data_IF_769895796126
#
_entry.id   IF_769895796126
#
_cell.length_a   1.000
_cell.length_b   1.000
_cell.length_c   1.000
_cell.angle_alpha   90.00
_cell.angle_beta   90.00
_cell.angle_gamma   90.00
#
_symmetry.space_group_name_H-M   'P 1'
#
loop_
_entity.id
_entity.type
_entity.pdbx_description
1 polymer ?
#
# COMPACT_ATOMS: atom_id res chain seq x y z
N UNK A 1 -14.46 16.26 13.80
CA UNK A 1 -13.17 17.33 13.34
C UNK A 1 -12.79 16.93 11.83
N UNK A 2 -14.10 17.21 11.76
CA UNK A 2 -13.96 16.55 9.53
C UNK A 2 -12.96 17.78 9.04
N UNK A 3 -11.81 17.09 8.70
CA UNK A 3 -10.77 17.50 8.36
C UNK A 3 -11.28 18.17 6.85
N UNK A 4 -11.08 19.40 6.68
CA UNK A 4 -11.90 20.58 5.86
C UNK A 4 -10.73 20.93 4.41
N UNK A 5 -10.35 19.74 3.53
CA UNK A 5 -9.31 20.61 2.98
C UNK A 5 -9.90 21.47 2.04
N UNK A 6 -9.12 22.43 1.86
CA UNK A 6 -9.60 23.39 0.66
C UNK A 6 -9.90 22.55 -0.65
N UNK A 7 -10.64 23.02 -1.65
CA UNK A 7 -11.07 22.82 -2.73
C UNK A 7 -10.04 22.15 -3.52
N UNK A 8 -8.88 23.35 -3.67
CA UNK A 8 -7.77 23.07 -4.47
C UNK A 8 -6.77 21.47 -4.08
N UNK A 9 -7.09 20.88 -3.18
CA UNK A 9 -6.52 19.52 -2.62
C UNK A 9 -7.26 18.28 -3.05
N UNK A 10 -8.47 18.71 -3.69
CA UNK A 10 -8.93 17.23 -4.38
C UNK A 10 -8.66 17.43 -5.62
N UNK A 11 -7.48 17.59 -6.16
CA UNK A 11 -7.09 17.30 -7.46
C UNK A 11 -5.68 16.90 -7.25
N UNK A 12 -5.32 17.61 -6.54
CA UNK A 12 -3.62 16.99 -5.57
C UNK A 12 -3.34 15.99 -4.81
N UNK A 13 -4.19 15.09 -4.44
CA UNK A 13 -4.44 13.96 -3.36
C UNK A 13 -2.85 13.32 -2.78
N UNK A 14 -2.02 14.32 -2.21
CA UNK A 14 -0.78 14.08 -1.93
C UNK A 14 -0.86 12.74 -0.50
N UNK A 15 -2.00 12.39 0.35
CA UNK A 15 -2.11 11.52 1.07
C UNK A 15 -2.89 10.76 0.65
N UNK A 16 -2.96 9.00 1.73
CA UNK A 16 -3.38 7.83 1.47
C UNK A 16 -4.74 7.67 1.44
N UNK A 17 -5.55 8.98 2.32
CA UNK A 17 -6.78 8.84 2.41
C UNK A 17 -7.27 10.53 2.28
N UNK A 18 -8.30 10.70 1.71
CA UNK A 18 -9.34 11.47 0.95
C UNK A 18 -10.58 11.73 1.72
N UNK A 19 -11.22 10.69 2.25
CA UNK A 19 -12.75 11.00 2.15
C UNK A 19 -13.07 10.46 3.69
N UNK A 20 -11.98 10.69 4.70
CA UNK A 20 -12.42 10.67 5.73
C UNK A 20 -13.43 9.23 6.72
N UNK A 21 -13.89 8.28 5.44
CA UNK A 21 -14.96 7.75 5.94
C UNK A 21 -14.43 5.97 6.96
N UNK A 22 -13.17 5.99 6.40
CA UNK A 22 -12.72 4.64 7.19
C UNK A 22 -12.72 4.35 8.67
N UNK A 23 -12.41 5.11 9.47
CA UNK A 23 -12.48 5.23 10.87
C UNK A 23 -13.81 5.09 10.80
N UNK A 24 -14.95 5.53 10.63
CA UNK A 24 -15.99 5.49 11.04
C UNK A 24 -16.60 4.24 10.15
N UNK A 25 -16.53 3.97 9.61
CA UNK A 25 -17.08 2.49 8.86
C UNK A 25 -16.33 1.37 9.70
N UNK A 26 -14.67 1.79 10.10
CA UNK A 26 -14.06 0.34 10.78
C UNK A 26 -15.03 0.10 12.32
N UNK A 27 -15.37 1.90 12.71
CA UNK A 27 -15.87 1.68 14.48
C UNK A 27 -17.24 1.27 14.23
N UNK A 28 -17.92 1.02 12.98
CA UNK A 28 -19.38 0.67 13.33
C UNK A 28 -19.45 -0.71 13.58
N UNK A 29 -18.30 -1.47 13.01
CA UNK A 29 -18.19 -2.52 12.89
C UNK A 29 -17.41 -3.50 13.58
N UNK A 30 -16.98 -2.89 14.88
CA UNK A 30 -15.87 -3.26 15.75
C UNK A 30 -16.26 -2.54 16.93
N UNK A 31 -15.65 -3.38 17.99
CA UNK A 31 -15.32 -2.29 19.64
C UNK A 31 -13.60 -1.51 18.87
N UNK A 32 -13.78 -0.29 18.76
CA UNK A 32 -12.85 0.57 18.11
C UNK A 32 -12.03 1.69 19.04
N UNK A 33 -10.91 1.16 19.83
CA UNK A 33 -10.14 2.59 20.63
C UNK A 33 -9.35 2.73 19.70
N UNK A 34 -8.87 4.61 19.78
CA UNK A 34 -8.17 5.55 18.93
C UNK A 34 -7.68 6.48 20.73
N UNK A 35 -5.96 6.26 20.34
CA UNK A 35 -5.67 6.81 21.59
C UNK A 35 -4.63 7.71 20.68
N UNK A 36 -4.47 8.75 20.87
CA UNK A 36 -3.67 10.14 19.96
C UNK A 36 -2.97 11.07 21.08
N UNK A 37 -1.79 11.48 20.72
CA UNK A 37 -1.20 12.43 21.40
C UNK A 37 -0.05 13.16 20.71
N UNK A 38 0.04 14.73 20.45
CA UNK A 38 0.70 15.32 20.36
C UNK A 38 2.32 15.35 20.85
N UNK A 39 2.21 14.85 22.36
CA UNK A 39 3.89 15.16 23.40
C UNK A 39 3.45 15.89 24.45
N UNK A 40 2.11 17.07 24.02
CA UNK A 40 1.81 17.76 25.14
C UNK A 40 0.48 17.42 25.74
N UNK A 41 -0.83 17.32 24.71
CA UNK A 41 -2.15 17.43 24.93
C UNK A 41 -2.50 15.16 23.94
N UNK A 42 -3.52 14.67 24.45
CA UNK A 42 -3.25 13.44 24.06
C UNK A 42 -5.51 13.41 24.39
N UNK A 43 -5.64 12.55 23.26
CA UNK A 43 -7.38 11.82 23.84
C UNK A 43 -7.85 10.41 23.41
N UNK A 44 -8.29 10.04 24.43
CA UNK A 44 -8.56 8.15 24.10
C UNK A 44 -9.95 8.26 23.57
N UNK A 45 -10.33 7.84 22.40
CA UNK A 45 -12.11 7.89 21.71
C UNK A 45 -12.06 6.39 21.93
N UNK A 46 -13.08 5.99 22.11
CA UNK A 46 -13.63 4.60 22.15
C UNK A 46 -15.38 4.77 21.52
N UNK A 47 -15.34 3.75 20.57
CA UNK A 47 -16.62 3.32 20.07
C UNK A 47 -17.06 1.60 20.07
N UNK A 48 -18.07 1.63 20.34
CA UNK A 48 -18.51 -0.14 20.13
C UNK A 48 -20.11 -0.55 18.93
N UNK A 49 -19.69 -0.65 18.19
CA UNK A 49 -20.49 -0.81 17.04
C UNK A 49 -21.38 0.28 16.87
N UNK A 50 -20.05 1.57 16.12
CA UNK A 50 -20.62 2.78 16.20
C UNK A 50 -21.46 3.41 17.25
N UNK A 51 -21.32 3.20 17.95
CA UNK A 51 -21.80 4.14 19.41
C UNK A 51 -20.85 4.45 20.12
N UNK A 52 -20.77 5.86 20.68
CA UNK A 52 -20.20 6.35 21.17
C UNK A 52 -20.00 6.13 22.41
N UNK A 53 -18.59 5.53 22.91
CA UNK A 53 -19.00 4.99 24.82
C UNK A 53 -17.89 5.73 25.37
N UNK A 54 -17.11 6.51 25.10
CA UNK A 54 -16.19 7.83 26.28
C UNK A 54 -15.30 7.98 25.66
N UNK A 55 -14.85 9.37 25.98
CA UNK A 55 -13.94 10.09 25.43
C UNK A 55 -12.97 10.27 26.75
N UNK A 56 -11.70 10.49 27.05
CA UNK A 56 -11.18 10.63 27.67
C UNK A 56 -9.66 11.61 27.66
N UNK A 57 -8.50 11.59 28.36
CA UNK A 57 -6.99 12.09 28.31
C UNK A 57 -6.57 11.02 27.99
N UNK A 58 -5.51 10.95 26.67
CA UNK A 58 -4.67 9.68 26.59
C UNK A 58 -3.52 9.46 27.67
N UNK A 59 -3.06 8.57 27.97
CA UNK A 59 -1.93 7.75 28.38
C UNK A 59 -0.74 7.75 27.55
N UNK A 60 -0.75 8.27 26.32
CA UNK A 60 0.39 7.96 25.23
C UNK A 60 0.94 8.89 25.43
N UNK A 61 2.68 9.20 25.01
CA UNK A 61 3.44 10.22 25.35
C UNK A 61 3.14 10.91 23.86
N UNK A 62 3.28 10.28 23.17
CA UNK A 62 3.06 10.92 21.80
C UNK A 62 3.01 10.18 20.44
N UNK A 63 2.26 10.39 19.42
CA UNK A 63 1.68 9.24 18.25
C UNK A 63 0.27 8.70 18.33
N UNK A 64 -0.10 8.12 17.70
CA UNK A 64 -1.12 7.49 17.79
C UNK A 64 -1.47 5.55 17.62
N UNK A 65 -2.27 5.35 18.33
CA UNK A 65 -2.69 3.57 18.62
C UNK A 65 -4.35 3.31 17.85
N UNK A 66 -4.28 2.95 17.82
CA UNK A 66 -5.75 2.40 17.34
C UNK A 66 -5.89 0.98 17.96
N UNK A 67 -7.05 0.43 18.28
CA UNK A 67 -7.08 -0.93 18.68
C UNK A 67 -8.94 -1.35 18.23
N UNK A 68 -8.72 -2.60 16.78
CA UNK A 68 -9.63 -2.90 16.84
C UNK A 68 -9.91 -4.49 17.13
N UNK A 69 -11.22 -4.73 17.93
CA UNK A 69 -11.42 -5.89 18.35
C UNK A 69 -13.17 -6.35 18.33
N UNK A 70 -13.73 -7.52 18.35
CA UNK A 70 -14.82 -7.96 17.95
C UNK A 70 -15.25 -7.88 16.72
N UNK A 71 -14.24 -7.45 15.47
CA UNK A 71 -14.40 -7.11 14.42
C UNK A 71 -15.59 -7.89 13.40
N UNK A 72 -16.41 -7.35 13.09
CA UNK A 72 -17.74 -7.69 12.56
C UNK A 72 -19.04 -8.69 13.62
N UNK A 73 -18.56 -8.72 14.80
CA UNK A 73 -19.24 -9.33 15.73
C UNK A 73 -20.74 -8.94 15.67
N UNK A 74 -21.11 -7.70 15.21
CA UNK A 74 -22.11 -6.80 14.86
C UNK A 74 -22.94 -7.32 13.58
N UNK A 75 -21.93 -7.44 12.57
CA UNK A 75 -22.59 -8.43 11.20
C UNK A 75 -22.25 -9.53 11.10
N UNK A 76 -22.85 -10.57 11.25
CA UNK A 76 -22.79 -11.87 11.02
C UNK A 76 -22.39 -12.47 9.83
N UNK A 77 -23.23 -11.78 8.65
CA UNK A 77 -23.35 -11.99 7.37
C UNK A 77 -21.92 -11.89 6.88
N UNK A 78 -21.07 -10.96 7.31
CA UNK A 78 -20.03 -11.00 7.09
C UNK A 78 -18.42 -11.36 7.64
N UNK A 79 -18.92 -12.22 9.01
CA UNK A 79 -18.29 -12.78 9.48
C UNK A 79 -18.09 -14.51 8.92
N UNK A 80 -19.05 -14.46 8.47
CA UNK A 80 -19.02 -15.86 7.60
C UNK A 80 -18.05 -15.85 6.36
N UNK A 81 -17.93 -14.41 5.70
CA UNK A 81 -16.49 -14.25 5.16
C UNK A 81 -15.57 -14.48 5.39
N UNK A 82 -15.17 -14.17 6.35
CA UNK A 82 -13.89 -14.67 7.27
C UNK A 82 -13.15 -15.68 6.59
N UNK A 83 -12.02 -15.68 6.23
CA UNK A 83 -11.21 -16.51 5.84
C UNK A 83 -10.52 -17.35 7.32
N UNK A 84 -9.79 -18.56 7.09
CA UNK A 84 -8.82 -18.92 8.10
C UNK A 84 -7.94 -17.54 8.47
N UNK A 85 -7.43 -17.69 10.01
CA UNK A 85 -6.69 -16.66 10.55
C UNK A 85 -5.27 -16.56 9.93
N UNK A 86 -4.98 -17.76 9.19
CA UNK A 86 -3.57 -18.01 8.50
C UNK A 86 -4.06 -17.09 7.14
N UNK A 87 -4.87 -17.38 6.48
CA UNK A 87 -4.97 -16.94 5.56
C UNK A 87 -5.16 -15.05 5.30
N UNK A 88 -5.97 -14.67 6.05
CA UNK A 88 -6.26 -13.54 6.38
C UNK A 88 -5.01 -12.85 6.86
N UNK A 89 -4.46 -13.50 7.51
CA UNK A 89 -2.94 -12.81 7.69
C UNK A 89 -1.92 -12.87 6.94
N UNK A 90 -2.12 -13.87 6.15
CA UNK A 90 -0.95 -13.79 4.43
C UNK A 90 -1.38 -12.36 3.78
N UNK A 91 -2.74 -12.14 3.68
CA UNK A 91 -3.34 -10.53 2.71
C UNK A 91 -2.85 -9.95 3.93
N UNK A 92 -2.55 -9.37 5.06
CA UNK A 92 -2.25 -8.10 5.90
C UNK A 92 -0.82 -8.20 5.60
N UNK A 93 -0.12 -9.46 5.58
CA UNK A 93 1.54 -9.61 5.16
C UNK A 93 1.72 -8.76 3.93
N UNK A 94 1.03 -9.57 2.63
CA UNK A 94 1.38 -8.34 1.44
C UNK A 94 0.78 -7.56 1.16
N UNK A 95 -0.03 -6.92 1.91
CA UNK A 95 -0.61 -5.50 1.88
C UNK A 95 0.35 -4.60 3.01
N UNK A 96 1.33 -4.89 3.83
CA UNK A 96 2.09 -4.35 4.53
C UNK A 96 3.48 -4.37 4.07
N UNK A 97 3.90 -5.30 3.11
CA UNK A 97 4.99 -5.67 2.35
C UNK A 97 4.95 -4.95 1.21
N UNK A 98 3.91 -4.59 0.85
CA UNK A 98 3.60 -3.25 -0.62
C UNK A 98 3.48 -2.42 -0.05
N UNK A 99 3.14 -2.02 1.24
CA UNK A 99 3.06 -0.45 1.82
C UNK A 99 4.64 0.08 1.56
N UNK A 100 5.17 -1.04 2.31
CA UNK A 100 6.45 -0.72 2.74
C UNK A 100 7.42 -0.72 1.53
N UNK A 101 6.91 -0.85 0.32
CA UNK A 101 7.80 -0.83 -1.24
C UNK A 101 7.53 0.42 -1.79
N UNK A 102 6.25 0.93 -0.93
CA UNK A 102 5.89 2.33 -1.61
C UNK A 102 6.65 3.52 -0.79
N UNK A 103 6.67 2.98 0.67
CA UNK A 103 7.33 3.97 1.75
C UNK A 103 8.46 3.22 2.14
N UNK A 104 9.90 3.37 1.36
CA UNK A 104 10.91 3.00 2.02
C UNK A 104 11.43 3.82 3.01
N UNK A 105 11.01 4.74 2.94
CA UNK A 105 11.87 5.94 4.30
C UNK A 105 10.71 5.59 5.42
N UNK A 106 9.98 4.92 5.86
CA UNK A 106 8.86 4.72 6.65
C UNK A 106 9.43 3.11 7.18
N UNK A 107 9.35 2.97 8.68
CA UNK A 107 10.16 1.67 9.60
C UNK A 107 8.70 1.24 9.60
N UNK A 108 8.31 -0.18 9.22
CA UNK A 108 7.16 -0.75 9.20
C UNK A 108 7.48 -1.95 10.51
N UNK A 109 6.91 -2.68 11.12
CA UNK A 109 6.96 -3.60 11.95
C UNK A 109 5.54 -4.29 11.95
N UNK A 110 5.90 -5.52 11.43
CA UNK A 110 4.24 -6.65 11.32
C UNK A 110 4.50 -7.65 12.51
N UNK A 111 3.74 -7.81 13.75
CA UNK A 111 3.43 -8.25 14.73
C UNK A 111 2.58 -9.40 14.31
N UNK A 112 2.61 -10.60 14.30
CA UNK A 112 1.46 -12.35 14.84
C UNK A 112 1.94 -12.67 16.08
N UNK A 113 0.67 -13.13 17.15
CA UNK A 113 0.81 -13.50 17.97
C UNK A 113 1.92 -12.98 18.56
N UNK A 114 2.28 -12.07 19.10
CA UNK A 114 3.33 -11.58 19.85
C UNK A 114 4.99 -11.46 19.47
N UNK A 115 4.70 -12.28 18.19
CA UNK A 115 6.37 -12.54 17.35
C UNK A 115 5.97 -11.50 16.12
N UNK A 116 7.68 -11.29 15.76
CA UNK A 116 7.75 -10.02 14.57
C UNK A 116 7.52 -11.04 13.13
N UNK A 117 7.03 -10.65 12.55
CA UNK A 117 7.25 -11.32 11.31
C UNK A 117 8.00 -10.90 9.71
N UNK A 118 7.43 -9.66 10.07
CA UNK A 118 8.13 -8.55 9.23
C UNK A 118 8.44 -7.33 9.70
N UNK A 119 9.81 -6.59 9.25
CA UNK A 119 10.30 -5.82 9.39
C UNK A 119 10.95 -4.89 8.38
N UNK A 120 11.26 -3.70 8.42
CA UNK A 120 11.73 -2.34 7.36
C UNK A 120 12.40 -1.57 8.36
N UNK A 121 13.84 -0.68 7.72
CA UNK A 121 14.07 -0.27 8.67
C UNK A 121 13.71 1.19 8.49
N UNK A 122 12.93 1.96 7.24
CA UNK A 122 12.67 3.26 6.80
C UNK A 122 13.95 4.09 6.66
N UNK A 123 14.99 3.68 5.72
CA UNK A 123 15.70 4.22 5.66
C UNK A 123 16.18 4.86 4.33
N UNK A 124 15.04 4.79 3.85
CA UNK A 124 14.72 5.36 2.27
C UNK A 124 15.54 3.93 0.82
N UNK A 125 16.35 2.99 1.75
CA UNK A 125 16.48 2.26 0.51
C UNK A 125 15.54 1.09 0.12
N UNK A 126 14.87 0.99 -1.23
CA UNK A 126 14.20 0.47 -1.50
C UNK A 126 14.90 -1.02 -1.57
N UNK A 127 15.79 -1.57 -1.94
CA UNK A 127 16.61 -2.51 -2.58
C UNK A 127 16.77 -3.46 -0.69
N UNK A 128 16.56 -2.38 0.39
CA UNK A 128 16.16 -2.98 1.55
C UNK A 128 15.10 -4.08 1.50
N UNK A 129 14.37 -3.23 1.58
CA UNK A 129 13.29 -3.53 1.71
C UNK A 129 12.68 -5.18 0.64
N UNK A 130 12.78 -4.89 -0.54
CA UNK A 130 13.05 -6.11 -1.87
C UNK A 130 14.10 -7.54 -1.08
N UNK A 131 15.03 -6.81 0.14
CA UNK A 131 15.32 -8.19 0.63
C UNK A 131 14.84 -8.71 1.79
N UNK A 132 14.27 -7.71 2.16
CA UNK A 132 13.15 -8.10 3.28
C UNK A 132 11.85 -9.18 2.83
N UNK A 133 11.29 -9.10 1.48
CA UNK A 133 10.41 -9.48 1.01
C UNK A 133 10.25 -10.99 0.38
N UNK A 134 11.29 -10.44 -0.59
CA UNK A 134 12.43 -12.02 -1.89
C UNK A 134 13.44 -12.58 -1.12
N UNK A 135 14.42 -11.97 -0.31
CA UNK A 135 15.55 -12.32 0.00
C UNK A 135 16.88 -11.69 -0.68
N UNK A 136 18.27 -12.14 -0.77
CA UNK A 136 19.08 -11.62 -0.97
C UNK A 136 19.52 -12.44 -2.05
N UNK A 137 19.16 -13.37 -2.47
CA UNK A 137 19.36 -13.87 -3.93
C UNK A 137 18.76 -13.55 -5.05
N UNK A 138 17.46 -12.94 -4.77
CA UNK A 138 16.76 -11.93 -5.48
C UNK A 138 17.16 -10.36 -6.01
N UNK A 139 17.73 -9.70 -4.70
CA UNK A 139 18.29 -8.50 -4.48
C UNK A 139 19.48 -8.65 -5.42
N UNK A 140 20.33 -9.57 -5.20
CA UNK A 140 21.55 -9.81 -5.87
C UNK A 140 21.25 -9.99 -7.41
N UNK A 141 20.17 -10.16 -8.25
CA UNK A 141 19.64 -10.15 -9.49
C UNK A 141 18.67 -9.29 -10.14
N UNK A 142 18.87 -8.31 -8.60
CA UNK A 142 17.74 -7.04 -9.35
C UNK A 142 18.56 -5.98 -10.22
N UNK A 143 18.44 -5.77 -11.08
CA UNK A 143 18.46 -4.44 -11.89
C UNK A 143 17.94 -3.27 -11.92
N UNK A 144 18.55 -2.17 -12.18
CA UNK A 144 18.41 -0.65 -11.52
C UNK A 144 17.51 -0.51 -13.02
N UNK A 145 16.33 0.55 -13.15
CA UNK A 145 15.53 0.59 -14.04
C UNK A 145 15.63 2.01 -13.57
N UNK A 146 16.18 3.19 -14.70
CA UNK A 146 15.58 4.67 -14.89
C UNK A 146 15.45 4.86 -16.18
N UNK A 147 14.22 5.46 -16.37
CA UNK A 147 13.77 5.91 -18.08
C UNK A 147 13.42 7.06 -17.60
N UNK A 148 12.97 8.13 -18.70
CA UNK A 148 12.28 9.47 -18.50
C UNK A 148 11.95 9.80 -20.23
N UNK A 149 10.99 10.24 -19.93
CA UNK A 149 10.70 11.51 -21.34
C UNK A 149 9.58 13.07 -20.76
N UNK A 150 9.04 13.58 -21.47
CA UNK A 150 8.87 15.18 -21.20
C UNK A 150 7.43 14.76 -20.10
N UNK A 151 6.69 13.64 -20.03
CA UNK A 151 5.77 13.38 -18.96
C UNK A 151 6.01 12.01 -17.71
N UNK A 152 6.58 11.64 -18.17
CA UNK A 152 6.46 10.39 -16.95
C UNK A 152 8.42 10.18 -16.93
N UNK A 153 8.78 10.18 -15.23
CA UNK A 153 9.55 9.23 -15.24
C UNK A 153 9.54 8.26 -14.33
N UNK A 154 10.22 7.03 -15.16
CA UNK A 154 9.61 5.48 -14.24
C UNK A 154 10.81 4.93 -13.51
N UNK A 155 11.45 5.05 -12.67
CA UNK A 155 12.39 4.14 -12.04
C UNK A 155 11.90 3.27 -11.04
N UNK A 156 13.00 2.13 -10.88
CA UNK A 156 12.90 1.25 -9.94
C UNK A 156 13.57 -0.14 -10.10
N UNK A 157 13.12 -1.09 -9.64
CA UNK A 157 14.20 -2.70 -10.54
C UNK A 157 13.24 -3.47 -10.47
N UNK A 158 13.87 -4.06 -11.69
CA UNK A 158 13.79 -5.75 -12.64
C UNK A 158 14.59 -6.59 -12.60
N UNK A 159 13.93 -7.43 -12.51
CA UNK A 159 14.68 -8.80 -12.02
C UNK A 159 15.26 -9.64 -13.18
N UNK A 160 16.32 -10.11 -13.32
CA UNK A 160 16.85 -10.73 -14.48
C UNK A 160 16.26 -12.02 -14.30
N UNK A 161 16.19 -12.19 -16.05
CA UNK A 161 15.63 -13.70 -16.08
C UNK A 161 15.51 -15.05 -15.34
N UNK A 162 16.77 -15.28 -14.50
CA UNK A 162 16.86 -16.34 -13.76
C UNK A 162 15.85 -16.11 -12.42
N UNK A 163 15.67 -15.09 -11.94
CA UNK A 163 14.69 -14.97 -10.69
C UNK A 163 12.96 -14.63 -11.78
N UNK A 164 12.18 -15.62 -11.93
CA UNK A 164 10.69 -15.44 -11.78
C UNK A 164 9.84 -16.14 -11.40
N UNK A 165 8.31 -16.12 -11.31
CA UNK A 165 7.79 -16.15 -10.76
C UNK A 165 6.50 -16.61 -11.60
N UNK A 166 5.47 -17.58 -11.23
CA UNK A 166 4.13 -18.10 -11.55
C UNK A 166 3.01 -17.36 -11.73
N UNK A 167 3.57 -16.03 -11.27
CA UNK A 167 2.25 -15.27 -10.96
C UNK A 167 2.89 -13.72 -10.97
N UNK A 168 1.58 -12.69 -11.95
CA UNK A 168 2.19 -11.62 -12.08
C UNK A 168 2.09 -10.79 -10.89
N UNK A 169 1.36 -10.89 -9.64
CA UNK A 169 1.54 -10.54 -8.23
C UNK A 169 2.82 -10.08 -7.84
N UNK A 170 4.14 -10.48 -8.55
CA UNK A 170 5.36 -9.91 -7.94
C UNK A 170 5.79 -8.50 -9.03
N UNK A 171 4.89 -8.14 -10.06
CA UNK A 171 5.21 -7.05 -10.83
C UNK A 171 4.42 -6.27 -10.21
N UNK A 172 4.71 -5.34 -9.16
CA UNK A 172 4.50 -4.01 -8.16
C UNK A 172 4.58 -2.91 -9.27
N UNK A 173 3.42 -2.22 -9.47
CA UNK A 173 3.79 -0.45 -10.27
C UNK A 173 3.27 0.27 -8.79
N UNK A 174 3.80 1.13 -8.70
CA UNK A 174 3.46 2.13 -7.85
C UNK A 174 3.44 3.97 -8.97
N UNK A 175 2.39 4.71 -9.13
CA UNK A 175 2.16 6.22 -10.05
C UNK A 175 2.20 7.12 -8.42
N UNK A 176 3.27 8.01 -8.79
CA UNK A 176 3.75 8.76 -7.33
C UNK A 176 3.24 8.25 -6.06
N UNK A 177 4.05 7.63 -5.89
CA UNK A 177 4.46 6.17 -4.42
C UNK A 177 3.05 6.00 -4.02
N UNK A 178 2.12 5.65 -4.80
CA UNK A 178 0.61 5.21 -4.58
C UNK A 178 0.59 3.58 -5.11
N UNK A 179 -0.15 2.37 -4.39
CA UNK A 179 0.18 1.27 -5.14
C UNK A 179 -0.54 0.99 -6.40
N UNK A 180 -0.52 1.11 -7.36
CA UNK A 180 -1.74 0.91 -8.18
C UNK A 180 -1.35 -0.09 -9.11
N UNK A 181 -2.32 -0.94 -9.72
CA UNK A 181 -2.26 -1.95 -10.55
C UNK A 181 -2.87 -1.33 -11.62
N UNK A 182 -1.08 -1.08 -12.25
CA UNK A 182 -1.33 -0.43 -13.70
C UNK A 182 -0.75 -1.55 -15.06
N UNK A 183 -2.53 -1.61 -15.41
CA UNK A 183 -1.87 -3.12 -16.53
C UNK A 183 -1.20 -2.78 -17.58
N UNK A 184 -1.33 -1.18 -18.31
CA UNK A 184 -0.46 -0.48 -19.40
C UNK A 184 1.19 -1.31 -18.76
N UNK A 185 1.63 -0.86 -17.99
CA UNK A 185 2.87 -0.91 -17.06
C UNK A 185 3.62 -2.79 -17.01
N UNK A 186 2.44 -3.25 -16.16
CA UNK A 186 2.33 -4.53 -16.24
C UNK A 186 2.60 -5.25 -17.53
N UNK A 187 1.81 -4.94 -18.83
CA UNK A 187 2.14 -5.80 -19.96
C UNK A 187 3.37 -5.35 -20.81
N UNK A 188 3.62 -4.08 -20.65
CA UNK A 188 4.87 -3.74 -21.51
C UNK A 188 6.11 -4.63 -20.68
N UNK A 189 5.78 -4.37 -19.69
CA UNK A 189 7.01 -5.49 -18.68
C UNK A 189 6.78 -7.47 -19.17
N UNK A 190 5.59 -7.55 -19.23
CA UNK A 190 5.75 -8.75 -20.11
C UNK A 190 6.00 -8.79 -21.61
N UNK A 191 5.63 -8.59 -21.99
CA UNK A 191 5.94 -8.11 -23.25
C UNK A 191 7.38 -8.23 -23.76
N UNK A 192 8.42 -7.22 -22.87
CA UNK A 192 9.82 -7.18 -22.74
C UNK A 192 10.71 -8.34 -22.61
N UNK A 193 9.65 -9.48 -21.46
CA UNK A 193 10.42 -10.34 -20.79
C UNK A 193 9.60 -11.36 -22.00
N UNK A 194 8.48 -11.69 -22.53
CA UNK A 194 7.96 -12.67 -23.60
C UNK A 194 9.25 -13.61 -24.17
N UNK A 195 10.08 -12.94 -24.62
CA UNK A 195 11.07 -13.59 -25.61
C UNK A 195 12.04 -14.86 -24.66
N UNK A 196 12.10 -14.28 -23.23
CA UNK A 196 13.22 -14.96 -22.43
C UNK A 196 12.60 -15.71 -21.49
N UNK A 197 11.32 -15.46 -21.06
CA UNK A 197 10.93 -16.20 -20.19
C UNK A 197 10.07 -17.64 -20.64
N UNK A 198 9.68 -18.42 -19.79
CA UNK A 198 8.90 -19.70 -20.20
C UNK A 198 7.31 -18.94 -20.29
N UNK A 199 6.50 -19.79 -20.65
CA UNK A 199 4.66 -19.24 -20.39
C UNK A 199 4.56 -19.34 -19.31
N UNK A 200 3.46 -18.61 -19.07
CA UNK A 200 2.89 -18.64 -17.45
C UNK A 200 3.89 -18.08 -16.45
N UNK A 201 5.49 -17.84 -17.08
CA UNK A 201 6.17 -17.27 -16.08
C UNK A 201 6.25 -15.70 -15.96
N UNK A 202 6.58 -15.16 -15.12
CA UNK A 202 6.78 -13.61 -14.96
C UNK A 202 8.06 -12.85 -14.59
N UNK A 203 8.33 -11.98 -14.33
CA UNK A 203 9.58 -11.16 -13.46
C UNK A 203 9.25 -10.69 -12.66
N UNK A 204 9.84 -10.52 -11.62
CA UNK A 204 10.05 -9.39 -10.67
C UNK A 204 10.28 -8.41 -11.18
N UNK A 205 9.58 -7.49 -10.55
CA UNK A 205 10.00 -5.79 -10.80
C UNK A 205 8.80 -4.96 -10.01
N UNK A 206 9.41 -4.24 -9.84
CA UNK A 206 9.27 -3.17 -8.47
C UNK A 206 9.38 -1.68 -9.11
N UNK A 207 8.23 -0.76 -9.52
CA UNK A 207 8.43 0.15 -10.71
C UNK A 207 7.61 1.44 -10.09
N UNK A 208 8.44 2.56 -9.79
CA UNK A 208 7.58 3.67 -9.53
C UNK A 208 7.25 4.80 -11.14
N UNK A 209 6.21 5.01 -11.21
CA UNK A 209 5.57 6.13 -12.37
C UNK A 209 5.10 7.41 -11.63
N UNK A 210 6.41 8.16 -12.17
CA UNK A 210 5.88 9.66 -11.69
C UNK A 210 5.42 10.44 -12.77
N UNK A 211 4.52 11.15 -12.16
CA UNK A 211 3.61 11.76 -13.58
C UNK A 211 3.10 13.11 -12.95
N UNK A 212 2.75 14.13 -13.49
CA UNK A 212 2.04 15.20 -12.89
C UNK A 212 1.17 15.01 -12.43
N UNK A 213 0.63 15.06 -11.14
CA UNK A 213 -1.25 14.88 -10.70
C UNK A 213 -2.20 15.17 -11.84
N UNK A 214 -1.90 16.08 -12.44
CA UNK A 214 -3.10 16.90 -13.11
C UNK A 214 -3.48 15.81 -14.04
N UNK A 215 -2.64 14.81 -14.54
CA UNK A 215 -2.86 14.20 -15.41
C UNK A 215 -3.04 12.57 -15.16
N UNK A 216 -3.01 12.65 -13.77
CA UNK A 216 -3.84 11.23 -13.35
C UNK A 216 -5.25 11.19 -12.94
N UNK A 217 -6.34 10.55 -13.28
CA UNK A 217 -7.31 10.62 -12.91
C UNK A 217 -7.11 9.24 -11.78
N UNK A 218 -7.05 9.83 -10.43
CA UNK A 218 -6.95 8.27 -9.22
C UNK A 218 -8.11 8.07 -8.61
N UNK A 219 -9.02 8.58 -8.96
CA UNK A 219 -10.48 8.16 -8.58
C UNK A 219 -11.41 7.24 -9.77
N UNK A 220 -10.71 6.66 -10.01
CA UNK A 220 -11.75 5.33 -11.04
C UNK A 220 -12.37 4.12 -10.61
N UNK A 221 -11.61 4.08 -9.58
CA UNK A 221 -12.14 2.71 -8.90
C UNK A 221 -12.07 2.78 -7.03
N UNK A 222 -13.24 2.40 -6.66
CA UNK A 222 -13.53 2.76 -4.97
C UNK A 222 -11.98 2.13 -4.08
N UNK A 223 -11.49 0.85 -4.49
CA UNK A 223 -9.98 0.27 -3.87
C UNK A 223 -8.88 1.44 -4.20
N UNK A 224 -9.09 2.18 -5.17
CA UNK A 224 -7.80 3.04 -5.46
C UNK A 224 -6.68 2.00 -6.27
N UNK A 225 -7.13 1.30 -6.72
CA UNK A 225 -6.00 0.24 -7.18
C UNK A 225 -5.70 0.59 -8.66
N UNK A 226 -6.79 1.61 -9.30
CA UNK A 226 -6.23 1.43 -10.97
C UNK A 226 -6.30 2.81 -10.87
N UNK A 227 -5.53 3.77 -11.99
CA UNK A 227 -5.50 4.85 -11.98
C UNK A 227 -5.86 4.94 -14.48
N UNK A 228 -6.36 6.29 -14.34
CA UNK A 228 -6.24 6.37 -15.88
C UNK A 228 -5.48 7.88 -16.22
N UNK A 229 -4.01 7.18 -16.81
CA UNK A 229 -3.68 8.30 -17.41
C UNK A 229 -4.29 9.06 -18.79
N UNK A 230 -3.91 10.54 -19.05
CA UNK A 230 -4.51 11.08 -19.93
C UNK A 230 -3.36 10.73 -21.41
N UNK A 231 -2.28 9.91 -20.88
CA UNK A 231 -1.32 9.79 -21.78
C UNK A 231 -0.68 8.68 -21.84
N UNK A 232 -1.53 7.49 -22.26
CA UNK A 232 -1.54 6.24 -22.33
C UNK A 232 -0.36 5.79 -23.09
N UNK A 233 -0.62 6.57 -24.31
CA UNK A 233 0.53 6.44 -25.72
C UNK A 233 2.25 6.66 -25.23
N UNK A 234 1.99 7.78 -24.36
CA UNK A 234 3.70 7.81 -24.19
C UNK A 234 4.23 6.91 -22.96
N UNK A 235 3.48 6.19 -22.32
CA UNK A 235 3.72 5.47 -21.38
C UNK A 235 4.62 4.27 -22.07
N UNK A 236 4.05 3.89 -23.37
CA UNK A 236 3.96 2.59 -23.68
C UNK A 236 5.21 2.50 -24.22
N UNK A 237 5.53 3.76 -24.95
CA UNK A 237 6.73 4.06 -25.34
C UNK A 237 8.23 4.07 -25.08
N UNK A 238 7.87 4.87 -23.58
CA UNK A 238 9.21 4.46 -22.83
C UNK A 238 9.36 3.25 -22.19
#
# INVERSE_FOLDING_TARGET
MLLHFPDQDLFCIQTLGFRGEAIPSIASISHFELKTSDGQSGSTVVYEFGKFIEQKQSDLKRGTKITVTKLFQNVPARLKYVKSVNAEFAHIQNYVERLSLSHPDIAFTLMHNGKVTYKTNGNGQLLEVIHQIYGLSVVKNMLNLKVENDEFEVEGYIGKIEINRASKNHIVTLVNHRIVKNQIAIDAINQAYRKYLADNRYPIAIINIEIDPYLVDVNVHPSKLEVKFSKESELKQL
#
